data_IF_394561721946
#
_entry.id   IF_394561721946
#
_cell.length_a   1.000
_cell.length_b   1.000
_cell.length_c   1.000
_cell.angle_alpha   90.00
_cell.angle_beta   90.00
_cell.angle_gamma   90.00
#
_symmetry.space_group_name_H-M   'P 1'
#
loop_
_entity.id
_entity.type
_entity.pdbx_description
1 polymer ?
#
# COMPACT_ATOMS: atom_id res chain seq x y z
N UNK A 1 16.29 -39.94 -4.43
CA UNK A 1 15.25 -38.89 -4.71
C UNK A 1 16.25 -37.60 -4.15
N UNK A 2 16.90 -37.04 -5.24
CA UNK A 2 17.32 -35.70 -4.26
C UNK A 2 16.53 -34.89 -4.05
N UNK A 3 16.65 -34.23 -3.01
CA UNK A 3 15.31 -32.97 -2.37
C UNK A 3 15.37 -32.03 -3.11
N UNK A 4 14.27 -31.46 -3.84
CA UNK A 4 14.65 -30.06 -4.66
C UNK A 4 14.58 -28.91 -3.48
N UNK A 5 16.03 -28.11 -3.34
CA UNK A 5 15.97 -26.86 -2.82
C UNK A 5 15.56 -25.74 -3.28
N UNK A 6 13.98 -25.01 -2.80
CA UNK A 6 13.29 -24.23 -2.92
C UNK A 6 14.22 -22.90 -2.44
N UNK A 7 14.60 -22.46 -3.70
CA UNK A 7 15.89 -21.07 -3.08
C UNK A 7 14.60 -19.66 -3.33
N UNK A 8 14.07 -19.51 -1.75
CA UNK A 8 13.30 -18.16 -2.62
C UNK A 8 14.27 -17.35 -2.17
N UNK A 9 14.05 -16.07 -3.12
CA UNK A 9 14.98 -14.71 -3.37
C UNK A 9 14.78 -14.56 -1.64
N UNK A 10 16.12 -13.51 -1.32
CA UNK A 10 16.21 -12.89 -0.28
C UNK A 10 14.91 -11.83 -0.14
N UNK A 11 13.97 -11.40 0.71
CA UNK A 11 12.94 -10.66 0.70
C UNK A 11 11.54 -11.58 1.23
N UNK A 12 11.77 -12.48 0.41
CA UNK A 12 10.25 -13.45 0.21
C UNK A 12 9.48 -13.41 1.70
N UNK A 13 8.82 -12.35 1.57
CA UNK A 13 7.74 -12.39 3.05
C UNK A 13 7.04 -14.21 2.73
N UNK A 14 7.28 -15.01 3.93
CA UNK A 14 6.77 -15.98 3.99
C UNK A 14 5.59 -16.41 4.75
N UNK A 15 4.75 -14.99 5.34
CA UNK A 15 3.58 -14.59 6.32
C UNK A 15 2.39 -15.41 5.27
N UNK A 16 1.61 -16.43 6.05
CA UNK A 16 0.75 -17.17 5.33
C UNK A 16 -0.69 -17.37 6.06
N UNK A 17 -1.63 -17.34 5.56
CA UNK A 17 -2.76 -17.97 6.39
C UNK A 17 -3.80 -16.31 7.03
N UNK A 18 -4.10 -16.73 8.00
CA UNK A 18 -4.76 -15.46 9.08
C UNK A 18 -4.11 -14.48 8.82
N UNK A 19 -2.69 -14.39 9.32
CA UNK A 19 -2.04 -13.27 9.75
C UNK A 19 -2.07 -12.31 8.69
N UNK A 20 -1.82 -12.76 7.43
CA UNK A 20 -1.06 -11.98 6.30
C UNK A 20 -2.82 -11.67 5.65
N UNK A 21 -4.06 -12.25 5.90
CA UNK A 21 -5.08 -11.44 5.62
C UNK A 21 -5.69 -9.99 6.88
N UNK A 22 -5.38 -10.50 7.81
CA UNK A 22 -5.52 -9.14 8.31
C UNK A 22 -4.41 -8.19 8.12
N UNK A 23 -2.81 -8.40 7.97
CA UNK A 23 -2.08 -7.57 7.20
C UNK A 23 -2.34 -6.36 5.77
N UNK A 24 -3.42 -7.26 4.95
CA UNK A 24 -4.03 -6.64 3.74
C UNK A 24 -5.25 -6.31 3.94
N UNK A 25 -6.06 -6.26 5.12
CA UNK A 25 -6.86 -5.26 5.86
C UNK A 25 -6.66 -3.84 6.12
N UNK A 26 -5.47 -4.17 7.05
CA UNK A 26 -5.26 -3.15 7.71
C UNK A 26 -4.58 -2.26 6.39
N UNK A 27 -3.68 -2.63 5.65
CA UNK A 27 -3.07 -1.97 4.13
C UNK A 27 -4.73 -1.43 3.42
N UNK A 28 -5.65 -1.79 3.19
CA UNK A 28 -6.65 -1.32 2.83
C UNK A 28 -7.04 -0.26 3.47
N UNK A 29 -7.15 -0.30 5.05
CA UNK A 29 -7.48 0.91 5.68
C UNK A 29 -6.92 1.98 5.87
N UNK A 30 -5.31 1.91 5.48
CA UNK A 30 -4.38 3.07 5.53
C UNK A 30 -4.71 3.79 4.05
N UNK A 31 -5.25 2.62 2.82
CA UNK A 31 -5.53 3.67 1.91
C UNK A 31 -6.48 4.58 2.09
N UNK A 32 -7.69 4.21 2.62
CA UNK A 32 -9.24 4.41 2.59
C UNK A 32 -8.97 5.86 3.78
N UNK A 33 -8.13 5.57 4.87
CA UNK A 33 -7.70 7.15 5.35
C UNK A 33 -7.37 8.28 5.04
N UNK A 34 -7.02 7.74 3.90
CA UNK A 34 -5.80 8.42 2.99
C UNK A 34 -6.83 9.42 1.78
N UNK A 35 -7.75 8.38 1.52
CA UNK A 35 -8.63 9.52 0.83
C UNK A 35 -9.95 10.16 1.21
N UNK A 36 -10.20 9.35 2.34
CA UNK A 36 -11.61 9.54 2.69
C UNK A 36 -12.42 11.04 2.91
N UNK A 37 -11.15 11.63 3.38
CA UNK A 37 -11.43 13.35 3.57
C UNK A 37 -11.79 14.35 2.22
N UNK A 38 -11.22 13.53 1.17
CA UNK A 38 -11.20 14.44 0.09
C UNK A 38 -13.11 14.00 -0.92
N UNK A 39 -13.47 13.15 -0.38
CA UNK A 39 -14.92 12.57 -0.84
C UNK A 39 -15.82 13.86 -0.68
N UNK A 40 -16.44 13.98 -1.86
CA UNK A 40 -17.97 14.75 -1.99
C UNK A 40 -17.68 15.98 -2.00
N UNK A 41 -18.28 17.05 -2.53
CA UNK A 41 -18.75 18.27 -2.88
C UNK A 41 -17.76 19.24 -1.53
N UNK A 42 -17.93 19.02 -0.36
CA UNK A 42 -17.60 19.56 0.80
C UNK A 42 -15.51 18.47 1.13
N UNK A 43 -15.49 17.61 0.56
CA UNK A 43 -14.11 17.19 0.29
C UNK A 43 -12.55 17.64 0.79
N UNK A 44 -11.88 17.69 1.54
CA UNK A 44 -10.55 18.53 2.18
C UNK A 44 -9.71 18.49 0.53
N UNK A 45 -8.84 19.68 0.11
CA UNK A 45 -7.80 19.33 -0.16
C UNK A 45 -6.61 18.59 1.01
N UNK A 46 -5.87 17.93 0.33
CA UNK A 46 -4.44 17.33 0.84
C UNK A 46 -3.46 18.27 0.22
N UNK A 47 -2.55 18.66 1.38
CA UNK A 47 -1.43 19.22 1.17
C UNK A 47 -0.57 18.24 1.40
N UNK A 48 0.19 17.57 0.60
CA UNK A 48 0.85 15.95 0.43
C UNK A 48 2.54 16.88 0.13
N UNK A 49 4.05 16.22 1.16
CA UNK A 49 4.85 16.49 0.87
C UNK A 49 5.77 15.13 0.31
N UNK A 50 6.67 15.44 -1.06
CA UNK A 50 7.03 14.31 -1.59
C UNK A 50 8.69 14.07 -0.73
N UNK A 51 8.80 12.99 -0.96
CA UNK A 51 10.83 12.77 -0.20
C UNK A 51 11.74 13.37 -1.04
N UNK A 52 11.27 14.28 -1.62
CA UNK A 52 12.12 15.27 -2.92
C UNK A 52 11.76 16.74 -2.36
N UNK A 53 10.90 16.81 -1.41
CA UNK A 53 10.42 18.17 -0.64
C UNK A 53 9.37 18.47 -1.48
N UNK A 54 8.80 18.66 -2.61
CA UNK A 54 7.67 18.82 -3.31
C UNK A 54 6.61 18.98 -2.77
N UNK A 55 5.78 19.81 -2.85
CA UNK A 55 4.73 20.14 -2.43
C UNK A 55 3.84 19.94 -3.11
N UNK A 56 2.38 18.85 -3.03
CA UNK A 56 1.81 18.96 -4.31
C UNK A 56 -0.07 18.98 -3.32
N UNK A 57 -0.78 19.94 -3.32
CA UNK A 57 -2.08 20.21 -2.78
C UNK A 57 -3.15 19.35 -4.21
N UNK A 58 -3.59 18.52 -3.48
CA UNK A 58 -4.57 17.94 -4.14
C UNK A 58 -5.94 17.11 -3.80
N UNK A 59 -7.07 17.22 -4.09
CA UNK A 59 -8.41 16.51 -3.64
C UNK A 59 -8.22 14.92 -4.29
N UNK A 60 -7.53 14.96 -5.11
CA UNK A 60 -7.84 13.47 -6.49
C UNK A 60 -7.56 12.83 -6.26
N UNK A 61 -7.74 11.53 -5.79
CA UNK A 61 -7.63 10.33 -4.46
C UNK A 61 -6.33 9.53 -5.60
N UNK A 62 -6.42 9.86 -7.09
CA UNK A 62 -5.59 9.04 -8.19
C UNK A 62 -3.77 9.48 -7.50
N UNK A 63 -3.84 11.06 -7.80
CA UNK A 63 -2.88 11.61 -6.94
C UNK A 63 -2.00 11.57 -5.83
N UNK A 64 -3.32 11.70 -4.83
CA UNK A 64 -2.90 11.59 -3.20
C UNK A 64 -2.20 10.13 -3.58
N UNK A 65 -2.85 8.96 -3.44
CA UNK A 65 -2.09 7.58 -3.83
C UNK A 65 -0.89 7.14 -4.09
N UNK A 66 -0.60 8.05 -5.46
CA UNK A 66 0.69 8.33 -6.11
C UNK A 66 1.61 9.30 -5.59
N UNK A 67 1.73 9.37 -4.28
CA UNK A 67 2.41 10.56 -4.16
C UNK A 67 2.63 10.16 -2.59
N UNK A 68 1.50 9.93 -1.71
CA UNK A 68 1.37 9.14 -0.53
C UNK A 68 1.96 7.71 -0.41
N UNK A 69 1.71 6.78 -1.03
CA UNK A 69 1.55 5.66 -0.91
C UNK A 69 2.60 5.03 -1.97
N UNK A 70 3.94 4.84 -1.78
CA UNK A 70 4.82 4.57 -3.51
C UNK A 70 4.98 2.74 -2.56
N UNK A 71 4.81 2.47 -2.10
CA UNK A 71 5.37 1.18 -1.09
C UNK A 71 4.25 0.36 -1.15
N UNK A 72 2.63 0.63 -1.46
CA UNK A 72 1.30 -0.39 -1.47
C UNK A 72 2.39 -1.15 -2.56
N UNK A 73 3.03 -1.77 -3.13
CA UNK A 73 3.54 -3.06 -3.71
C UNK A 73 3.79 -4.02 -3.20
N UNK A 74 3.05 -4.60 -1.75
CA UNK A 74 3.50 -5.26 -1.04
C UNK A 74 1.74 -6.13 -0.49
N UNK A 75 1.28 -6.33 -1.55
CA UNK A 75 0.05 -7.61 -1.58
C UNK A 75 0.84 -8.28 -2.19
N UNK A 76 1.57 -9.24 -1.17
CA UNK A 76 2.36 -10.43 -1.33
C UNK A 76 1.11 -11.25 -1.57
N UNK A 77 0.44 -11.42 -2.51
CA UNK A 77 -0.38 -12.55 -2.46
C UNK A 77 0.48 -13.97 -2.72
N UNK A 78 0.70 -14.10 -1.44
CA UNK A 78 1.24 -15.45 -1.20
C UNK A 78 1.12 -16.57 -2.77
N UNK A 79 1.55 -16.96 -3.39
CA UNK A 79 1.50 -17.50 -4.25
C UNK A 79 1.12 -18.97 -3.50
N UNK A 80 -0.50 -19.39 -3.79
CA UNK A 80 -0.95 -20.47 -3.61
C UNK A 80 -0.44 -21.55 -4.78
#
# INVERSE_FOLDING_TARGET
MQPQILVLKEGTDSSQGKPQLISNINACQLVVDAVRTTLGPRGMDKLIVDHQGKAVISNDGATIMKVSLPAFVGFHTSKV
#
